data_IF_445379870628
#
_entry.id   IF_445379870628
#
_cell.length_a   1.000
_cell.length_b   1.000
_cell.length_c   1.000
_cell.angle_alpha   90.00
_cell.angle_beta   90.00
_cell.angle_gamma   90.00
#
_symmetry.space_group_name_H-M   'P 1'
#
loop_
_entity.id
_entity.type
_entity.pdbx_description
1 polymer ?
#
# COMPACT_ATOMS: atom_id res chain seq x y z
N UNK A 1 3.71 3.89 11.30
CA UNK A 1 2.60 4.08 9.90
C UNK A 1 4.01 2.88 9.14
N UNK A 2 3.49 2.09 8.66
CA UNK A 2 3.64 1.05 7.54
C UNK A 2 3.55 1.27 5.88
N UNK A 3 3.99 1.47 5.37
CA UNK A 3 3.93 1.73 3.96
C UNK A 3 4.94 0.46 2.96
N UNK A 4 3.88 0.07 2.10
CA UNK A 4 4.00 -0.83 1.20
C UNK A 4 4.75 -0.67 -0.42
N UNK A 5 5.92 -0.71 -0.21
CA UNK A 5 6.35 -0.37 -1.84
C UNK A 5 5.92 -1.45 -2.87
N UNK A 6 5.43 -0.78 -4.05
CA UNK A 6 4.85 -1.68 -4.91
C UNK A 6 4.66 -1.37 -6.36
N UNK A 7 5.02 -2.05 -7.52
CA UNK A 7 5.03 -1.74 -8.77
C UNK A 7 5.44 -2.82 -9.41
N UNK A 8 5.33 -2.80 -10.68
CA UNK A 8 5.51 -3.78 -11.75
C UNK A 8 6.89 -4.42 -11.77
N UNK A 9 7.39 -5.87 -11.88
CA UNK A 9 8.62 -6.25 -11.70
C UNK A 9 9.93 -5.22 -12.50
N UNK A 10 11.59 -5.17 -12.58
CA UNK A 10 12.39 -4.21 -12.86
C UNK A 10 12.19 -2.77 -13.19
N UNK A 11 11.22 -2.13 -12.32
CA UNK A 11 11.11 -0.86 -11.92
C UNK A 11 11.58 0.16 -11.26
N UNK A 12 12.59 -0.68 -10.38
CA UNK A 12 13.12 0.23 -9.44
C UNK A 12 12.99 0.15 -7.76
N UNK A 13 11.59 -0.92 -7.47
CA UNK A 13 11.77 -1.27 -6.47
C UNK A 13 12.72 -1.24 -4.71
N UNK A 14 13.34 -2.12 -5.57
CA UNK A 14 14.14 -2.66 -3.98
C UNK A 14 15.60 -1.80 -4.25
N UNK A 15 15.41 -0.90 -5.07
CA UNK A 15 16.60 0.07 -5.65
C UNK A 15 16.71 1.03 -4.21
N UNK A 16 15.02 1.70 -4.65
CA UNK A 16 14.32 2.62 -3.98
C UNK A 16 14.65 1.96 -2.39
N UNK A 17 14.20 0.96 -2.20
CA UNK A 17 13.90 0.45 -0.83
C UNK A 17 15.27 0.36 -0.18
N UNK A 18 16.44 -0.01 -0.71
CA UNK A 18 18.09 -0.11 -0.39
C UNK A 18 18.54 1.27 -0.50
N UNK A 19 18.19 2.04 -1.05
CA UNK A 19 18.69 3.61 -0.60
C UNK A 19 17.69 4.09 0.22
N UNK A 20 16.44 4.04 0.78
CA UNK A 20 15.96 4.88 1.69
C UNK A 20 16.23 3.98 3.49
N UNK A 21 16.72 2.58 3.75
CA UNK A 21 16.80 1.66 4.58
C UNK A 21 18.19 2.13 4.83
N UNK A 22 19.49 1.74 3.95
CA UNK A 22 20.92 2.34 3.77
C UNK A 22 21.15 3.66 4.20
N UNK A 23 20.11 4.79 4.57
CA UNK A 23 20.82 5.98 5.18
C UNK A 23 20.38 5.91 6.60
N UNK A 24 19.13 5.42 6.62
CA UNK A 24 18.53 5.50 8.49
C UNK A 24 18.92 3.96 8.87
N UNK A 25 20.09 3.14 8.71
CA UNK A 25 20.17 1.81 9.37
C UNK A 25 21.29 2.07 10.20
N UNK A 26 21.73 2.80 9.90
CA UNK A 26 23.12 3.29 11.64
C UNK A 26 22.29 4.02 12.47
N UNK A 27 20.75 4.84 12.40
CA UNK A 27 20.02 5.48 13.29
C UNK A 27 19.32 4.37 13.81
N UNK A 28 18.43 3.26 12.74
CA UNK A 28 17.31 1.95 13.28
C UNK A 28 18.03 1.42 14.70
N UNK A 29 19.15 0.93 14.44
CA UNK A 29 20.20 -0.19 15.31
C UNK A 29 19.63 0.54 17.21
N UNK A 30 19.67 1.91 17.01
CA UNK A 30 19.25 2.68 18.58
C UNK A 30 16.99 3.16 18.61
N UNK A 31 16.58 1.93 18.42
CA UNK A 31 15.16 1.87 18.00
C UNK A 31 14.48 0.93 18.98
N UNK A 32 14.70 1.37 20.32
CA UNK A 32 13.74 -0.12 21.17
C UNK A 32 12.87 -1.09 20.13
N UNK A 33 12.28 -2.53 19.83
CA UNK A 33 11.64 -2.54 19.22
C UNK A 33 11.57 -2.77 17.57
N UNK A 34 12.56 -2.95 17.44
CA UNK A 34 12.90 -3.19 15.94
C UNK A 34 13.34 -4.48 15.49
N UNK A 35 12.24 -4.93 14.96
CA UNK A 35 12.36 -6.72 14.30
C UNK A 35 12.93 -6.22 13.25
N UNK A 36 13.97 -7.08 13.43
CA UNK A 36 14.74 -6.88 11.70
C UNK A 36 13.95 -8.55 10.68
N UNK A 37 12.66 -8.02 10.07
CA UNK A 37 12.55 -8.88 9.32
C UNK A 37 13.43 -8.94 8.04
N UNK A 38 13.15 -9.77 7.10
CA UNK A 38 13.57 -9.52 5.26
C UNK A 38 12.14 -8.51 4.63
N UNK A 39 12.87 -7.88 3.95
CA UNK A 39 12.10 -7.02 3.09
C UNK A 39 11.61 -5.70 4.19
N UNK A 40 12.01 -5.73 5.32
CA UNK A 40 11.25 -4.30 5.76
C UNK A 40 12.50 -3.54 6.73
N UNK A 41 11.76 -2.18 6.64
CA UNK A 41 13.43 -1.07 6.78
C UNK A 41 12.55 -0.09 7.49
N UNK A 42 13.38 0.10 8.45
CA UNK A 42 13.00 1.21 9.33
C UNK A 42 13.30 2.63 9.10
N UNK A 43 12.87 3.98 8.84
CA UNK A 43 13.67 5.06 7.91
C UNK A 43 12.89 5.91 9.48
N UNK A 44 13.74 6.35 10.25
CA UNK A 44 13.42 7.59 10.99
C UNK A 44 13.41 8.78 9.80
N UNK A 45 12.28 9.44 10.37
CA UNK A 45 11.37 11.17 9.82
C UNK A 45 12.47 12.58 10.29
N UNK A 46 13.26 12.55 9.51
CA UNK A 46 14.17 13.88 10.06
C UNK A 46 12.98 15.01 10.69
N UNK A 47 13.33 15.62 11.36
CA UNK A 47 12.36 17.11 12.06
C UNK A 47 13.18 17.65 12.72
N UNK A 48 13.33 19.08 12.09
CA UNK A 48 14.45 20.11 12.70
C UNK A 48 13.79 20.80 13.89
N UNK A 49 12.83 20.86 14.43
CA UNK A 49 11.77 21.19 15.37
C UNK A 49 12.44 20.31 16.43
N UNK A 50 12.75 18.86 16.59
CA UNK A 50 13.16 18.40 17.43
C UNK A 50 14.59 18.46 18.32
N UNK A 51 15.14 18.83 17.11
CA UNK A 51 16.94 19.66 17.64
C UNK A 51 16.53 20.77 17.95
N UNK A 52 15.84 21.74 17.78
CA UNK A 52 15.65 22.99 18.50
C UNK A 52 15.29 22.69 19.73
N UNK A 53 14.17 21.77 20.32
CA UNK A 53 13.15 21.32 21.56
C UNK A 53 14.61 20.84 22.43
N UNK A 54 15.50 19.87 21.86
CA UNK A 54 16.06 19.09 22.70
C UNK A 54 17.28 19.82 22.93
N UNK A 55 17.64 20.92 22.36
CA UNK A 55 18.71 22.37 22.69
C UNK A 55 17.94 23.03 23.79
N UNK A 56 16.81 23.18 23.59
CA UNK A 56 15.81 24.40 24.64
C UNK A 56 15.92 23.46 26.35
N UNK A 57 15.68 22.10 26.35
CA UNK A 57 15.32 21.30 27.18
C UNK A 57 16.72 20.68 27.45
N UNK A 58 17.38 20.49 27.21
CA UNK A 58 18.86 20.05 27.57
C UNK A 58 18.20 18.42 27.34
N UNK A 59 18.01 17.77 26.54
CA UNK A 59 17.53 16.74 26.37
C UNK A 59 18.51 15.60 26.30
N UNK A 60 18.50 14.47 26.88
CA UNK A 60 19.65 13.56 27.06
C UNK A 60 19.39 12.10 25.73
N UNK A 61 17.94 12.69 25.72
CA UNK A 61 18.07 11.57 24.20
C UNK A 61 17.32 12.13 23.38
N UNK A 62 17.25 12.22 21.63
CA UNK A 62 16.12 12.63 21.06
C UNK A 62 15.77 11.04 19.84
N UNK A 63 14.33 11.23 19.92
CA UNK A 63 13.64 9.85 19.41
C UNK A 63 12.86 10.27 18.47
N UNK A 64 13.18 10.45 16.99
CA UNK A 64 12.58 11.05 15.50
C UNK A 64 11.29 9.90 15.77
N UNK A 65 10.03 10.41 15.07
CA UNK A 65 9.07 9.44 14.65
C UNK A 65 10.06 8.56 13.27
N UNK A 66 9.55 7.40 13.26
CA UNK A 66 9.62 6.08 12.64
C UNK A 66 8.68 6.02 11.30
N UNK A 67 9.18 5.61 9.90
CA UNK A 67 8.15 4.84 8.75
C UNK A 67 8.63 3.56 8.74
N UNK A 68 8.04 2.64 8.79
CA UNK A 68 8.51 0.98 8.20
C UNK A 68 8.03 1.26 6.89
N UNK A 69 9.26 0.79 6.22
CA UNK A 69 9.00 0.28 4.37
C UNK A 69 9.07 -0.83 4.40
N UNK A 70 8.06 -1.49 3.66
CA UNK A 70 8.18 -2.79 2.87
C UNK A 70 8.35 -2.84 1.81
N UNK A 71 9.28 -3.75 1.23
CA UNK A 71 9.61 -4.30 -0.03
C UNK A 71 8.40 -5.25 -0.38
N UNK A 72 7.47 -5.06 -1.17
CA UNK A 72 6.40 -5.63 -1.43
C UNK A 72 6.79 -6.73 -2.81
N UNK A 73 6.98 -7.72 -2.92
CA UNK A 73 7.51 -8.36 -4.38
C UNK A 73 6.43 -8.08 -5.77
N UNK A 74 7.26 -7.91 -6.05
CA UNK A 74 6.58 -7.19 -7.95
C UNK A 74 5.43 -7.71 -8.29
N UNK A 75 4.58 -7.42 -8.63
CA UNK A 75 2.63 -7.88 -9.00
C UNK A 75 3.38 -8.23 -10.08
N UNK A 76 2.52 -9.07 -10.93
CA UNK A 76 2.90 -9.80 -11.99
C UNK A 76 1.54 -9.99 -12.42
N UNK A 77 0.65 -9.70 -13.92
CA UNK A 77 -0.31 -8.98 -14.24
C UNK A 77 -0.82 -10.71 -14.07
N UNK A 78 -2.27 -10.67 -13.72
CA UNK A 78 -3.13 -11.54 -13.08
C UNK A 78 -3.02 -12.24 -11.58
N UNK A 79 -2.30 -11.45 -11.01
CA UNK A 79 -2.56 -11.99 -9.40
C UNK A 79 -3.35 -12.10 -8.79
N UNK A 80 -4.25 -11.49 -9.02
CA UNK A 80 -5.77 -11.71 -8.70
C UNK A 80 -6.49 -12.50 -9.23
N UNK A 81 -6.18 -13.30 -9.84
CA UNK A 81 -6.62 -15.18 -10.87
C UNK A 81 -6.51 -16.13 -9.89
N UNK A 82 -5.31 -15.89 -8.78
CA UNK A 82 -5.68 -16.77 -7.71
C UNK A 82 -4.75 -17.95 -7.60
N UNK A 83 -3.38 -17.64 -8.42
CA UNK A 83 -2.54 -18.55 -8.50
C UNK A 83 -1.03 -18.07 -7.52
N UNK A 84 -0.91 -18.51 -6.64
CA UNK A 84 0.57 -18.29 -5.65
C UNK A 84 1.13 -17.01 -5.06
N UNK A 85 1.66 -16.39 -5.67
CA UNK A 85 2.50 -15.50 -5.74
C UNK A 85 1.85 -13.88 -5.58
N UNK A 86 0.43 -14.32 -6.51
CA UNK A 86 -0.59 -13.22 -6.45
C UNK A 86 -1.44 -12.64 -5.26
N UNK A 87 -1.52 -13.86 -4.74
CA UNK A 87 -2.37 -14.20 -3.12
C UNK A 87 -1.45 -13.90 -2.34
N UNK A 88 -0.13 -14.30 -2.09
CA UNK A 88 0.56 -13.59 -1.08
C UNK A 88 1.04 -11.52 -1.17
N UNK A 89 1.26 -11.66 -2.57
CA UNK A 89 1.54 -9.28 -3.07
C UNK A 89 0.08 -8.97 -2.17
N UNK A 90 -1.54 -9.32 -2.32
CA UNK A 90 -2.43 -8.83 -1.84
C UNK A 90 -2.69 -9.01 -0.61
N UNK A 91 -2.22 -10.13 -0.07
CA UNK A 91 -1.61 -10.70 1.61
C UNK A 91 -1.04 -9.15 2.09
N UNK A 92 0.11 -8.72 1.89
CA UNK A 92 1.27 -8.44 2.32
C UNK A 92 0.27 -6.63 2.06
N UNK A 93 0.30 -6.25 1.55
CA UNK A 93 -0.74 -5.40 0.51
C UNK A 93 -1.70 -4.97 1.83
N UNK A 94 -2.49 -5.62 1.94
CA UNK A 94 -3.20 -5.57 3.39
C UNK A 94 -2.93 -5.19 4.81
N UNK A 95 -1.73 -5.74 5.32
CA UNK A 95 -0.80 -5.21 6.06
C UNK A 95 -0.36 -4.09 6.57
N UNK A 96 -0.21 -2.99 5.09
CA UNK A 96 0.22 -1.68 5.46
C UNK A 96 -0.55 -0.48 5.31
N UNK A 97 -0.38 0.39 5.86
CA UNK A 97 -1.03 1.31 6.24
C UNK A 97 -1.25 2.35 4.53
N UNK A 98 -0.41 2.17 3.66
CA UNK A 98 -0.47 3.16 2.69
C UNK A 98 0.89 2.51 1.48
N UNK A 99 0.18 2.75 0.32
CA UNK A 99 1.31 2.26 -0.91
C UNK A 99 2.38 3.47 -1.80
N UNK A 100 3.27 2.93 -1.31
CA UNK A 100 4.44 3.77 -2.30
C UNK A 100 4.19 2.82 -3.53
N UNK A 101 3.51 3.85 -4.48
CA UNK A 101 3.62 3.20 -6.19
C UNK A 101 5.02 3.46 -6.69
N UNK A 102 5.64 3.00 -7.27
CA UNK A 102 7.14 2.76 -7.97
C UNK A 102 6.68 2.54 -9.31
N UNK A 103 6.47 3.38 -10.26
CA UNK A 103 6.29 3.77 -11.76
C UNK A 103 7.75 3.58 -12.27
N UNK A 104 7.87 2.97 -13.48
CA UNK A 104 9.01 3.52 -14.38
C UNK A 104 8.97 4.28 -15.41
N UNK A 105 9.34 5.63 -15.59
CA UNK A 105 9.62 6.60 -16.22
C UNK A 105 10.41 6.96 -17.58
N UNK A 106 11.54 5.93 -17.50
CA UNK A 106 12.64 5.79 -18.20
C UNK A 106 12.78 4.80 -18.75
N UNK A 107 13.87 5.09 -19.91
CA UNK A 107 14.12 4.33 -20.94
C UNK A 107 15.34 3.70 -20.93
N UNK A 108 15.90 2.13 -20.24
CA UNK A 108 16.91 1.79 -20.58
C UNK A 108 17.27 0.29 -21.54
N UNK A 109 17.75 -0.05 -22.42
CA UNK A 109 17.78 -0.83 -23.19
C UNK A 109 18.63 -2.40 -22.49
N UNK A 110 18.86 -1.77 -21.89
CA UNK A 110 19.56 -3.07 -20.80
C UNK A 110 18.76 -3.70 -19.06
N UNK A 111 17.53 -2.96 -19.40
CA UNK A 111 16.46 -3.41 -18.20
C UNK A 111 15.58 -3.65 -18.71
N UNK A 112 15.08 -5.34 -19.04
CA UNK A 112 13.79 -5.55 -19.63
C UNK A 112 12.32 -5.18 -19.10
N UNK A 113 11.36 -4.47 -19.43
CA UNK A 113 10.18 -4.37 -19.09
C UNK A 113 8.87 -5.29 -19.60
N UNK A 114 8.72 -5.96 -18.92
CA UNK A 114 7.50 -6.93 -18.32
C UNK A 114 6.67 -6.73 -19.75
N UNK A 115 6.12 -5.76 -20.30
CA UNK A 115 4.88 -5.57 -21.25
C UNK A 115 5.94 -5.00 -22.33
N UNK A 116 7.27 -5.29 -22.52
CA UNK A 116 8.31 -4.90 -23.49
C UNK A 116 8.36 -3.32 -24.36
N UNK A 117 7.36 -2.78 -23.72
CA UNK A 117 8.07 -1.15 -23.76
C UNK A 117 7.14 -0.73 -22.55
N UNK A 118 7.88 0.57 -22.42
CA UNK A 118 8.16 1.62 -21.12
C UNK A 118 6.61 2.80 -21.20
N UNK A 119 5.41 2.69 -20.47
CA UNK A 119 4.01 3.11 -20.45
C UNK A 119 3.81 3.62 -19.14
N UNK A 120 4.25 4.57 -18.38
CA UNK A 120 4.25 4.82 -17.20
C UNK A 120 2.17 4.60 -16.87
N UNK A 121 1.45 5.26 -17.69
CA UNK A 121 0.19 5.14 -17.36
C UNK A 121 -0.69 3.88 -17.34
N UNK A 122 -0.07 2.79 -18.92
CA UNK A 122 -0.61 1.82 -18.46
C UNK A 122 -0.36 0.77 -17.62
N UNK A 123 0.86 1.18 -16.89
CA UNK A 123 1.59 0.47 -15.27
C UNK A 123 0.82 0.53 -14.69
N UNK A 124 0.44 2.28 -13.78
CA UNK A 124 -0.16 2.45 -13.19
C UNK A 124 -1.61 1.64 -13.04
N UNK A 125 -2.39 1.72 -14.21
CA UNK A 125 -3.76 1.49 -14.96
C UNK A 125 -3.94 -0.57 -14.58
N UNK A 126 -2.48 -1.33 -14.68
CA UNK A 126 -2.53 -2.45 -14.25
C UNK A 126 -2.53 -2.62 -13.00
N UNK A 127 -1.37 -1.96 -12.23
CA UNK A 127 -1.75 -2.29 -10.39
C UNK A 127 -2.83 -1.85 -10.10
N UNK A 128 -3.27 -0.92 -10.23
CA UNK A 128 -4.79 -0.64 -9.98
C UNK A 128 -5.87 -1.00 -10.17
N UNK A 129 -5.52 -1.64 -11.15
CA UNK A 129 -7.18 -3.07 -12.06
C UNK A 129 -6.67 -4.19 -10.97
N UNK A 130 -5.68 -4.72 -10.67
CA UNK A 130 -5.08 -6.24 -9.53
C UNK A 130 -5.60 -5.45 -8.29
N UNK A 131 -5.70 -4.37 -7.55
CA UNK A 131 -5.87 -3.91 -6.42
C UNK A 131 -7.57 -4.19 -6.49
N UNK A 132 -8.12 -3.18 -7.63
CA UNK A 132 -9.46 -3.26 -8.02
C UNK A 132 -10.54 -4.96 -7.75
N UNK A 133 -9.30 -5.43 -8.24
CA UNK A 133 -10.36 -7.25 -8.39
C UNK A 133 -10.15 -7.97 -7.37
N UNK A 134 -8.78 -7.43 -6.12
CA UNK A 134 -8.33 -8.25 -5.08
C UNK A 134 -9.93 -7.82 -4.25
N UNK A 135 -10.18 -6.45 -4.36
CA UNK A 135 -11.35 -5.87 -3.20
C UNK A 135 -12.77 -6.24 -3.69
N UNK A 136 -12.58 -6.65 -5.04
CA UNK A 136 -14.07 -7.37 -5.36
C UNK A 136 -14.41 -8.38 -5.02
N UNK A 137 -13.56 -9.14 -4.68
CA UNK A 137 -13.15 -10.86 -4.46
C UNK A 137 -13.87 -10.71 -3.00
N UNK A 138 -13.01 -9.48 -2.50
CA UNK A 138 -13.59 -9.77 -0.92
C UNK A 138 -15.54 -9.06 -0.80
N UNK A 139 -15.51 -7.90 -1.55
CA UNK A 139 -16.93 -7.43 -1.68
C UNK A 139 -17.96 -8.68 -1.64
N UNK A 140 -17.56 -9.14 -2.83
CA UNK A 140 -18.74 -10.69 -3.33
C UNK A 140 -18.35 -11.45 -2.36
N UNK A 141 -17.34 -11.56 -1.54
CA UNK A 141 -17.44 -12.99 -0.47
C UNK A 141 -18.74 -12.59 0.51
N UNK A 142 -18.26 -11.10 0.67
CA UNK A 142 -19.46 -10.31 2.10
C UNK A 142 -20.54 -10.37 1.49
N UNK A 143 -20.99 -9.68 0.48
CA UNK A 143 -22.39 -10.11 -0.68
C UNK A 143 -22.67 -10.84 -0.62
N UNK A 144 -22.50 -12.34 -0.87
CA UNK A 144 -23.03 -13.57 -1.08
C UNK A 144 -23.49 -14.25 0.53
N UNK A 145 -23.19 -13.73 1.43
CA UNK A 145 -22.80 -13.69 3.11
C UNK A 145 -24.38 -12.96 3.34
N UNK A 146 -24.14 -12.11 3.22
CA UNK A 146 -25.29 -10.69 3.29
C UNK A 146 -26.53 -11.04 3.25
N UNK A 147 -26.75 -11.56 2.07
CA UNK A 147 -27.86 -12.02 0.65
C UNK A 147 -28.64 -12.90 1.11
N UNK A 148 -27.35 -14.08 2.33
CA UNK A 148 -27.94 -15.36 2.91
C UNK A 148 -28.49 -14.79 4.30
N UNK A 149 -28.02 -14.15 4.95
CA UNK A 149 -28.43 -13.46 6.18
C UNK A 149 -29.27 -12.72 6.44
N UNK A 150 -29.48 -11.95 5.70
CA UNK A 150 -30.63 -10.90 5.54
C UNK A 150 -32.19 -11.51 5.20
N UNK A 151 -32.08 -12.77 5.23
CA UNK A 151 -33.29 -13.63 5.05
C UNK A 151 -34.20 -14.00 6.81
N UNK A 152 -32.93 -13.87 7.52
CA UNK A 152 -33.46 -14.04 9.01
C UNK A 152 -33.15 -12.85 10.22
N UNK A 153 -31.81 -11.81 9.60
CA UNK A 153 -31.83 -10.45 10.26
C UNK A 153 -32.27 -9.46 9.38
N UNK A 154 -33.28 -8.64 9.90
CA UNK A 154 -33.74 -7.33 8.85
C UNK A 154 -32.84 -6.48 9.01
N UNK A 155 -31.95 -6.23 10.29
CA UNK A 155 -31.33 -5.27 10.55
C UNK A 155 -30.10 -5.26 9.56
N UNK A 156 -29.76 -5.92 8.54
CA UNK A 156 -28.63 -6.29 7.72
C UNK A 156 -29.31 -5.69 6.29
N UNK A 157 -30.61 -5.31 6.03
CA UNK A 157 -30.79 -4.46 4.88
C UNK A 157 -30.05 -3.56 4.18
N UNK A 158 -29.91 -2.38 5.48
CA UNK A 158 -29.08 -1.11 5.08
C UNK A 158 -27.55 -1.98 4.56
N UNK A 159 -26.40 -2.56 4.96
CA UNK A 159 -25.69 -2.96 5.23
C UNK A 159 -25.19 -4.15 3.32
N UNK A 160 -26.28 -4.51 3.16
CA UNK A 160 -26.49 -5.19 2.16
C UNK A 160 -26.72 -4.73 0.64
N UNK A 161 -27.64 -3.31 1.15
CA UNK A 161 -27.58 -2.30 0.04
C UNK A 161 -26.52 -1.36 -0.16
N UNK A 162 -25.75 -1.19 0.86
CA UNK A 162 -24.51 -0.23 0.72
C UNK A 162 -23.77 -1.32 0.40
N UNK A 163 -23.22 -2.46 0.19
CA UNK A 163 -21.99 -3.41 -0.39
C UNK A 163 -22.74 -3.77 -1.79
N UNK A 164 -23.52 -3.44 -2.08
CA UNK A 164 -24.58 -3.74 -3.23
C UNK A 164 -23.62 -2.89 -3.97
N UNK A 165 -24.11 -1.65 -3.59
CA UNK A 165 -23.94 -0.23 -4.37
C UNK A 165 -22.44 -0.19 -4.54
N UNK A 166 -21.61 -0.65 -3.70
CA UNK A 166 -19.97 -0.75 -3.57
C UNK A 166 -20.01 -1.57 -4.85
N UNK A 167 -20.30 -2.49 -4.93
CA UNK A 167 -19.50 -3.45 -5.92
C UNK A 167 -20.07 -2.92 -7.23
N UNK A 168 -21.23 -2.28 -7.68
CA UNK A 168 -21.77 -1.68 -8.72
C UNK A 168 -20.58 -0.64 -9.23
N UNK A 169 -20.24 0.06 -8.26
CA UNK A 169 -19.32 0.82 -8.30
C UNK A 169 -17.77 0.54 -8.91
N UNK A 170 -17.38 -0.29 -8.29
CA UNK A 170 -16.55 -0.93 -8.85
C UNK A 170 -16.61 -1.97 -9.92
N UNK A 171 -17.43 -2.58 -9.93
CA UNK A 171 -17.49 -3.03 -11.69
C UNK A 171 -17.81 -1.95 -12.52
N UNK A 172 -18.38 -0.62 -12.38
CA UNK A 172 -17.65 0.33 -13.39
C UNK A 172 -16.32 0.92 -13.13
N UNK A 173 -15.27 0.00 -12.85
CA UNK A 173 -13.97 0.24 -12.94
C UNK A 173 -13.24 1.78 -11.85
N UNK A 174 -14.09 2.24 -11.03
CA UNK A 174 -14.31 3.13 -9.86
C UNK A 174 -13.35 2.46 -8.65
N UNK A 175 -12.06 3.03 -8.54
CA UNK A 175 -11.33 2.08 -7.28
C UNK A 175 -11.93 3.83 -6.20
N UNK A 176 -12.56 2.78 -4.76
CA UNK A 176 -12.54 3.38 -3.36
C UNK A 176 -11.45 4.26 -3.32
N UNK A 177 -10.80 4.05 -3.33
CA UNK A 177 -9.34 5.12 -3.25
C UNK A 177 -9.45 6.48 -3.48
N UNK A 178 -9.97 6.76 -4.94
CA UNK A 178 -9.72 7.80 -5.50
C UNK A 178 -11.40 8.56 -5.60
N UNK A 179 -12.43 7.65 -5.03
CA UNK A 179 -13.96 8.41 -4.49
C UNK A 179 -14.04 8.54 -3.34
N UNK A 180 -13.25 8.21 -2.22
CA UNK A 180 -13.41 8.49 -0.84
C UNK A 180 -12.71 9.91 -0.41
N UNK A 181 -13.13 11.00 0.63
CA UNK A 181 -12.69 11.87 0.77
C UNK A 181 -11.77 11.45 1.79
N UNK A 182 -10.41 12.63 1.59
CA UNK A 182 -9.28 12.17 2.40
C UNK A 182 -10.04 12.34 4.03
N UNK A 183 -9.10 11.85 4.75
CA UNK A 183 -9.50 12.97 6.05
C UNK A 183 -9.28 14.03 6.23
N UNK A 184 -8.27 14.45 5.41
CA UNK A 184 -7.76 15.85 4.83
C UNK A 184 -8.89 16.77 4.53
N UNK A 185 -10.02 16.40 3.46
CA UNK A 185 -10.98 17.30 2.85
C UNK A 185 -11.96 17.41 3.44
N UNK A 186 -12.26 16.14 4.37
CA UNK A 186 -13.28 16.43 5.68
C UNK A 186 -12.97 17.32 6.86
N UNK A 187 -11.37 18.24 7.11
CA UNK A 187 -11.21 19.60 7.87
C UNK A 187 -11.67 20.44 7.28
N UNK A 188 -11.75 20.56 5.92
CA UNK A 188 -12.12 21.69 5.20
C UNK A 188 -13.71 22.28 4.94
N UNK A 189 -14.98 21.30 5.29
CA UNK A 189 -16.06 21.52 5.19
C UNK A 189 -17.00 21.89 6.50
#
# INVERSE_FOLDING_TARGET
MKLGIVGLPNVGKSTLFNSLTKAGAAEAANYPFCTIEPNVGIVPVPDKRLDVLAEMHQSAKVVHATIEFVDIAGLVKGASKGEGLGNQFLANIREVDAIVHVVRCFDDSNIVHVDGSVDPVRDIETINLELLFSDMEILERRYAKLVKSVKNDKTLVKETELVEKLKKHMEDGNCLLYTSPSPRDRQKS
#
